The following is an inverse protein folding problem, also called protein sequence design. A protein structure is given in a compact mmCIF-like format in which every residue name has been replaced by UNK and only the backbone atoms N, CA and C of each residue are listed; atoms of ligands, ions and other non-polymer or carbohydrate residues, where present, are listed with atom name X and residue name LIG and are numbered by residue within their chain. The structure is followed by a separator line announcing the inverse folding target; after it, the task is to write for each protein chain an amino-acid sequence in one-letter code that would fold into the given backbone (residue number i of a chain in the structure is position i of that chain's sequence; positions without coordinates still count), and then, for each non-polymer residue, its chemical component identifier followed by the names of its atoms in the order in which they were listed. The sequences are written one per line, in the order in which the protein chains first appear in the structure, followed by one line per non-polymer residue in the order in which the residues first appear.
data_IF_863311754246
#
_entry.id   IF_863311754246
#
_cell.length_a   1.000
_cell.length_b   1.000
_cell.length_c   1.000
_cell.angle_alpha   90.00
_cell.angle_beta   90.00
_cell.angle_gamma   90.00
#
_symmetry.space_group_name_H-M   'P 1'
#
loop_
_entity.id
_entity.type
_entity.pdbx_description
1 polymer ?
#
# COMPACT_ATOMS: atom_id res chain seq x y z
N UNK A 1 -18.79 3.82 -10.35
CA UNK A 1 -17.92 3.46 -9.30
C UNK A 1 -17.59 1.95 -9.48
N UNK A 2 -16.01 1.82 -9.43
CA UNK A 2 -14.79 0.69 -9.82
C UNK A 2 -15.17 -0.79 -9.64
N UNK A 3 -16.05 -1.13 -10.45
CA UNK A 3 -16.27 -2.72 -10.26
C UNK A 3 -15.82 -3.79 -9.80
N UNK A 4 -14.03 -3.47 -9.88
CA UNK A 4 -13.22 -4.30 -10.06
C UNK A 4 -13.12 -4.79 -8.41
N UNK A 5 -12.73 -5.84 -7.92
CA UNK A 5 -12.86 -6.58 -6.97
C UNK A 5 -11.60 -5.98 -6.33
N UNK A 6 -11.85 -4.95 -4.61
CA UNK A 6 -11.08 -4.48 -4.18
C UNK A 6 -9.95 -5.24 -3.18
N UNK A 7 -9.10 -5.32 -3.01
CA UNK A 7 -7.79 -5.99 -2.79
C UNK A 7 -7.15 -5.09 -2.01
N UNK A 8 -6.88 -5.71 -0.50
CA UNK A 8 -5.96 -5.62 0.88
C UNK A 8 -5.05 -6.28 1.09
N UNK A 9 -3.89 -5.51 1.29
CA UNK A 9 -3.02 -7.04 1.46
C UNK A 9 -2.70 -6.05 2.83
N UNK A 10 -2.35 -7.63 4.01
CA UNK A 10 -2.10 -7.28 5.02
C UNK A 10 -0.95 -7.82 5.42
N UNK A 11 0.03 -7.18 5.78
CA UNK A 11 1.33 -7.41 6.02
C UNK A 11 2.48 -7.35 7.58
N UNK A 12 3.00 -8.13 7.65
CA UNK A 12 3.71 -7.07 8.95
C UNK A 12 4.62 -8.45 9.70
N UNK A 13 5.57 -8.11 10.37
CA UNK A 13 7.02 -9.04 10.70
C UNK A 13 5.98 -10.26 11.42
N UNK A 14 6.81 -11.20 11.89
CA UNK A 14 6.39 -12.51 12.85
C UNK A 14 5.61 -12.17 14.10
N UNK A 15 4.47 -12.26 14.36
CA UNK A 15 3.92 -12.19 15.50
C UNK A 15 3.23 -10.53 15.81
N UNK A 16 3.14 -9.91 15.06
CA UNK A 16 2.52 -8.89 14.75
C UNK A 16 1.06 -8.60 14.94
N UNK A 17 0.06 -9.62 14.90
CA UNK A 17 -1.48 -9.82 15.17
C UNK A 17 -2.09 -9.82 13.88
N UNK A 18 -1.63 -10.19 12.42
CA UNK A 18 -2.35 -10.03 11.42
C UNK A 18 -3.22 -10.77 11.47
N UNK A 19 -3.17 -11.88 11.52
CA UNK A 19 -4.56 -12.72 11.65
C UNK A 19 -5.24 -12.37 12.71
N UNK A 20 -5.19 -11.90 13.89
CA UNK A 20 -5.77 -11.63 14.70
C UNK A 20 -6.57 -10.18 14.07
N UNK A 21 -5.92 -9.24 13.63
CA UNK A 21 -7.01 -8.01 13.10
C UNK A 21 -7.52 -8.56 11.69
N UNK A 22 -7.27 -9.58 11.23
CA UNK A 22 -8.42 -10.09 9.58
C UNK A 22 -9.39 -10.62 10.52
N UNK A 23 -9.24 -12.02 11.61
CA UNK A 23 -10.28 -12.39 12.32
C UNK A 23 -11.37 -10.94 13.16
N UNK A 24 -10.85 -9.81 13.49
CA UNK A 24 -11.45 -8.79 13.90
C UNK A 24 -12.49 -8.03 13.39
N UNK A 25 -11.91 -8.01 11.82
CA UNK A 25 -12.39 -8.01 10.52
C UNK A 25 -13.58 -8.28 10.11
N UNK A 26 -13.45 -9.87 10.07
CA UNK A 26 -14.05 -11.23 9.18
C UNK A 26 -15.65 -10.87 10.35
N UNK A 27 -15.27 -10.88 11.77
CA UNK A 27 -16.44 -10.78 12.84
C UNK A 27 -17.76 -9.19 12.18
N UNK A 28 -17.02 -8.40 12.02
CA UNK A 28 -17.89 -7.48 11.50
C UNK A 28 -18.93 -7.62 10.34
N UNK A 29 -19.95 -6.93 10.46
CA UNK A 29 -20.82 -6.89 9.00
C UNK A 29 -20.38 -6.46 7.83
N UNK A 30 -19.11 -5.70 7.90
CA UNK A 30 -18.84 -5.22 6.61
C UNK A 30 -17.61 -6.37 6.23
N UNK A 31 -17.31 -7.15 6.97
CA UNK A 31 -16.46 -8.36 6.70
C UNK A 31 -17.28 -9.59 5.75
N UNK A 32 -18.50 -9.42 5.57
CA UNK A 32 -19.29 -10.26 4.89
C UNK A 32 -19.31 -9.90 3.19
N UNK A 33 -18.89 -11.00 2.69
CA UNK A 33 -18.40 -11.06 1.24
C UNK A 33 -16.85 -10.82 0.68
N UNK A 34 -16.09 -10.82 1.98
CA UNK A 34 -14.94 -10.52 1.67
C UNK A 34 -14.37 -12.48 1.90
N UNK A 35 -13.26 -12.36 0.43
CA UNK A 35 -12.63 -13.40 -0.01
C UNK A 35 -11.13 -13.38 0.72
N UNK A 36 -10.14 -14.60 1.34
CA UNK A 36 -9.30 -14.38 2.25
C UNK A 36 -8.17 -15.46 1.55
N UNK A 37 -7.12 -15.05 1.36
CA UNK A 37 -5.84 -15.47 0.97
C UNK A 37 -5.11 -15.68 2.12
N UNK A 38 -4.80 -16.31 2.68
CA UNK A 38 -3.37 -16.75 3.77
C UNK A 38 -2.34 -17.64 2.69
N UNK A 39 -1.00 -16.45 2.53
CA UNK A 39 0.06 -17.06 1.93
C UNK A 39 1.19 -17.04 3.56
N UNK A 40 0.96 -18.20 3.70
CA UNK A 40 2.04 -18.41 4.91
C UNK A 40 3.51 -19.47 4.56
N UNK A 41 4.65 -19.33 4.80
CA UNK A 41 6.02 -19.72 4.34
C UNK A 41 5.72 -20.75 5.76
N UNK A 42 5.38 -21.78 5.87
CA UNK A 42 5.68 -22.92 6.89
C UNK A 42 5.14 -24.45 7.17
N UNK A 43 5.84 -25.26 7.25
CA UNK A 43 5.32 -26.79 7.22
C UNK A 43 3.94 -27.02 7.92
N UNK A 44 3.87 -26.27 9.11
CA UNK A 44 2.97 -26.69 10.11
C UNK A 44 1.68 -25.99 10.19
N UNK A 45 0.44 -26.15 9.68
CA UNK A 45 -0.73 -26.27 9.65
C UNK A 45 -1.30 -26.21 10.58
N UNK A 46 -1.20 -25.61 11.75
CA UNK A 46 -2.04 -25.15 12.98
C UNK A 46 -3.16 -24.15 13.61
N UNK A 47 -2.41 -22.69 12.67
CA UNK A 47 -3.27 -22.19 12.36
C UNK A 47 -4.59 -22.00 11.53
N UNK A 48 -4.65 -22.72 10.55
CA UNK A 48 -5.85 -23.05 9.30
C UNK A 48 -6.84 -23.44 10.16
N UNK A 49 -7.08 -24.58 10.69
CA UNK A 49 -8.15 -25.03 11.80
C UNK A 49 -9.16 -23.81 12.27
N UNK A 50 -8.34 -22.54 12.88
CA UNK A 50 -8.78 -21.77 13.69
C UNK A 50 -9.48 -20.68 12.80
N UNK A 51 -8.67 -20.34 11.50
CA UNK A 51 -9.62 -19.58 10.63
C UNK A 51 -10.89 -20.18 9.82
N UNK A 52 -10.94 -21.76 9.69
CA UNK A 52 -12.24 -22.15 8.96
C UNK A 52 -12.92 -22.05 9.90
N UNK A 53 -12.45 -22.06 11.69
CA UNK A 53 -13.85 -22.53 12.83
C UNK A 53 -14.41 -21.05 12.99
N UNK A 54 -14.37 -19.77 12.57
CA UNK A 54 -15.00 -18.39 12.42
C UNK A 54 -15.83 -17.85 11.04
N UNK A 55 -15.90 -18.67 10.40
CA UNK A 55 -16.23 -18.27 8.81
C UNK A 55 -17.53 -19.26 8.67
N UNK A 56 -18.15 -19.72 9.98
CA UNK A 56 -19.75 -19.69 9.48
C UNK A 56 -21.23 -18.76 8.53
N UNK A 57 -19.88 -17.41 7.88
CA UNK A 57 -20.70 -16.86 7.10
C UNK A 57 -19.72 -15.99 6.06
N UNK A 58 -18.41 -16.93 5.84
CA UNK A 58 -17.33 -16.70 4.81
C UNK A 58 -17.26 -18.11 4.31
N UNK A 59 -17.52 -17.71 3.14
CA UNK A 59 -17.23 -19.25 2.13
C UNK A 59 -15.99 -19.50 2.03
N UNK A 60 -15.34 -20.23 2.92
CA UNK A 60 -14.03 -20.76 2.55
C UNK A 60 -13.77 -21.44 1.09
N UNK A 61 -13.76 -21.10 0.25
CA UNK A 61 -13.44 -22.64 -0.79
C UNK A 61 -12.87 -23.65 0.02
N UNK A 62 -14.03 -24.27 -0.33
CA UNK A 62 -14.37 -25.81 0.20
C UNK A 62 -13.35 -26.91 -0.67
N UNK A 63 -12.17 -26.87 -0.57
CA UNK A 63 -11.10 -27.84 -1.63
C UNK A 63 -9.57 -27.06 -1.10
N UNK A 64 -9.28 -27.06 0.10
CA UNK A 64 -7.70 -27.03 0.71
C UNK A 64 -7.75 -25.88 0.49
N UNK A 65 -6.70 -25.40 1.84
CA UNK A 65 -6.33 -24.48 1.90
C UNK A 65 -5.00 -24.07 0.72
N UNK A 66 -5.47 -22.98 -0.01
CA UNK A 66 -4.69 -22.44 -1.02
C UNK A 66 -3.56 -22.16 -0.84
N UNK A 67 -2.68 -22.95 0.37
CA UNK A 67 -1.30 -22.50 0.52
C UNK A 67 -0.68 -22.55 -0.41
N UNK A 68 -0.02 -21.14 -1.13
CA UNK A 68 0.63 -20.99 -2.27
C UNK A 68 2.34 -20.87 -1.81
N UNK A 69 2.26 -22.55 -2.15
CA UNK A 69 4.19 -23.12 -2.15
C UNK A 69 5.11 -21.79 -3.61
N UNK A 70 4.42 -21.22 -3.89
CA UNK A 70 4.86 -20.30 -5.21
C UNK A 70 4.74 -19.27 -5.17
N UNK A 71 4.97 -17.75 -5.61
CA UNK A 71 4.99 -16.52 -6.21
C UNK A 71 3.90 -16.80 -7.79
N UNK A 72 3.52 -17.87 -7.96
CA UNK A 72 2.96 -18.39 -9.53
C UNK A 72 1.02 -18.32 -8.76
N UNK A 73 1.31 -18.83 -7.49
CA UNK A 73 -0.16 -19.14 -6.67
C UNK A 73 -0.63 -18.47 -6.44
N UNK A 74 -0.33 -17.07 -5.70
CA UNK A 74 -1.31 -15.81 -5.46
C UNK A 74 -1.80 -15.14 -6.71
N UNK A 75 -1.40 -14.88 -7.59
CA UNK A 75 -2.01 -15.52 -9.33
C UNK A 75 -3.14 -16.00 -9.13
N UNK A 76 -2.84 -17.12 -9.18
CA UNK A 76 -3.95 -18.14 -9.60
C UNK A 76 -5.35 -18.05 -8.39
N UNK A 77 -5.06 -18.04 -7.44
CA UNK A 77 -5.72 -17.95 -6.05
C UNK A 77 -6.35 -16.69 -6.39
N UNK A 78 -6.19 -15.52 -6.70
CA UNK A 78 -6.96 -14.39 -7.19
C UNK A 78 -7.99 -14.40 -8.00
N UNK A 79 -7.30 -15.44 -9.57
CA UNK A 79 -8.43 -15.68 -11.22
C UNK A 79 -9.18 -16.38 -10.09
N UNK A 80 -8.89 -17.68 -9.13
CA UNK A 80 -10.27 -18.50 -8.95
C UNK A 80 -10.79 -17.67 -7.96
N UNK A 81 -10.81 -16.67 -6.75
CA UNK A 81 -11.60 -16.06 -6.52
C UNK A 81 -12.21 -15.49 -7.18
N UNK A 82 -11.69 -14.36 -8.05
CA UNK A 82 -12.59 -13.43 -9.14
C UNK A 82 -13.48 -14.76 -9.70
N UNK A 83 -12.76 -15.70 -10.09
CA UNK A 83 -14.17 -16.62 -11.29
C UNK A 83 -15.11 -17.48 -10.43
N UNK A 84 -15.34 -17.34 -9.06
CA UNK A 84 -15.97 -18.09 -7.98
C UNK A 84 -17.29 -17.18 -7.76
N UNK A 85 -16.60 -15.83 -8.03
CA UNK A 85 -17.81 -14.89 -7.37
C UNK A 85 -18.77 -14.90 -8.82
N UNK A 86 -18.06 -15.24 -9.94
CA UNK A 86 -19.55 -15.25 -11.04
C UNK A 86 -20.59 -16.18 -10.99
N UNK A 87 -19.96 -18.01 -10.51
CA UNK A 87 -20.72 -19.07 -10.60
C UNK A 87 -21.82 -19.68 -9.73
N UNK A 88 -21.44 -19.54 -8.42
CA UNK A 88 -21.78 -20.39 -7.85
C UNK A 88 -23.21 -20.24 -6.13
N UNK A 89 -23.42 -18.98 -5.74
CA UNK A 89 -24.20 -19.21 -4.51
C UNK A 89 -24.16 -17.48 -3.69
N UNK A 90 -24.86 -16.81 -4.30
CA UNK A 90 -25.06 -15.45 -3.53
C UNK A 90 -24.44 -14.40 -4.07
N UNK A 91 -24.87 -13.50 -3.40
CA UNK A 91 -23.88 -12.28 -3.91
C UNK A 91 -22.35 -11.87 -3.98
N UNK A 92 -21.50 -11.57 -4.62
CA UNK A 92 -20.18 -11.62 -5.29
C UNK A 92 -19.56 -11.16 -4.51
N UNK A 93 -18.10 -11.41 -4.34
CA UNK A 93 -17.17 -10.84 -3.12
C UNK A 93 -17.17 -9.72 -3.53
N UNK A 94 -17.28 -8.84 -2.64
CA UNK A 94 -16.81 -7.23 -2.30
C UNK A 94 -15.43 -6.47 -2.53
N UNK A 95 -14.96 -7.76 -1.98
CA UNK A 95 -13.43 -7.49 -1.67
C UNK A 95 -12.08 -8.81 -0.94
N UNK A 96 -11.19 -8.66 -1.67
CA UNK A 96 -9.89 -9.58 -1.29
C UNK A 96 -9.35 -9.15 -0.03
N UNK A 97 -8.82 -10.05 0.88
CA UNK A 97 -7.71 -9.75 1.66
C UNK A 97 -6.57 -11.08 1.40
N UNK A 98 -5.51 -10.27 1.84
CA UNK A 98 -4.31 -11.46 1.41
C UNK A 98 -3.32 -11.06 2.79
N UNK A 99 -3.32 -11.89 3.31
CA UNK A 99 -2.71 -11.91 4.68
C UNK A 99 -1.28 -12.59 4.16
N UNK A 100 -0.12 -11.77 4.47
CA UNK A 100 1.36 -12.64 3.76
C UNK A 100 2.17 -13.26 5.17
N UNK A 101 2.76 -13.77 4.99
CA UNK A 101 3.30 -14.40 5.88
C UNK A 101 4.43 -13.26 6.70
N UNK A 102 5.03 -13.46 8.12
CA UNK A 102 5.70 -12.27 8.67
C UNK A 102 6.86 -12.16 8.20
N UNK A 103 7.56 -12.77 7.71
CA UNK A 103 9.18 -12.54 6.55
C UNK A 103 8.54 -11.99 5.23
N UNK A 104 7.75 -12.25 4.93
CA UNK A 104 7.11 -12.02 3.35
C UNK A 104 7.17 -10.55 2.65
N UNK A 105 8.29 -10.19 1.74
CA UNK A 105 8.12 -8.84 1.19
C UNK A 105 7.05 -8.91 0.13
N UNK A 106 5.53 -7.90 0.48
CA UNK A 106 4.44 -8.03 -0.15
C UNK A 106 4.18 -7.07 -1.93
N UNK A 107 5.86 -6.73 -1.80
CA UNK A 107 6.54 -6.51 -3.15
C UNK A 107 5.97 -7.53 -4.74
N UNK A 108 6.07 -8.84 -4.45
CA UNK A 108 5.96 -9.63 -5.16
C UNK A 108 4.37 -10.13 -5.57
N UNK A 109 3.61 -9.73 -4.55
CA UNK A 109 2.14 -9.99 -5.27
C UNK A 109 1.44 -8.83 -5.19
N UNK A 110 2.04 -7.18 -5.35
CA UNK A 110 1.45 -5.74 -5.87
C UNK A 110 2.02 -6.32 -7.68
N UNK A 111 3.86 -6.65 -7.55
CA UNK A 111 4.19 -7.51 -9.06
C UNK A 111 3.06 -7.84 -9.89
N UNK A 112 2.92 -9.25 -9.25
CA UNK A 112 1.83 -10.11 -10.21
C UNK A 112 0.50 -9.15 -10.60
N UNK A 113 -0.02 -8.23 -9.72
CA UNK A 113 -1.55 -7.45 -9.98
C UNK A 113 -0.54 -6.57 -11.25
N UNK A 114 0.22 -6.08 -11.07
CA UNK A 114 0.42 -5.56 -12.09
C UNK A 114 1.06 -6.07 -13.75
N UNK A 115 1.78 -7.08 -13.53
CA UNK A 115 2.12 -7.82 -14.86
C UNK A 115 0.96 -8.74 -15.54
N UNK A 116 -0.06 -8.80 -14.34
CA UNK A 116 -0.79 -10.08 -15.00
C UNK A 116 -2.65 -9.05 -15.56
N UNK A 117 -2.31 -9.44 -16.93
CA UNK A 117 -3.34 -8.03 -17.74
C UNK A 117 -4.89 -8.61 -16.85
N UNK A 118 -5.26 -9.79 -17.33
CA UNK A 118 -6.57 -10.08 -16.61
C UNK A 118 -7.33 -8.99 -15.02
N UNK A 119 -5.72 -9.66 -14.22
CA UNK A 119 -6.03 -9.28 -12.72
C UNK A 119 -5.96 -7.92 -13.00
N UNK A 120 -5.52 -6.61 -13.87
CA UNK A 120 -5.70 -5.63 -14.24
C UNK A 120 -6.58 -4.82 -14.28
N UNK A 121 -7.93 -6.09 -14.98
CA UNK A 121 -8.98 -5.26 -15.25
C UNK A 121 -10.50 -6.28 -14.52
N UNK A 122 -9.77 -6.94 -13.67
CA UNK A 122 -10.64 -7.34 -12.17
C UNK A 122 -9.97 -7.25 -11.16
N UNK A 123 -9.07 -6.88 -10.33
CA UNK A 123 -8.42 -6.44 -9.31
C UNK A 123 -8.08 -5.25 -9.16
N UNK A 124 -8.68 -4.62 -8.14
CA UNK A 124 -7.83 -3.30 -7.84
C UNK A 124 -7.00 -3.64 -6.58
N UNK A 125 -5.50 -2.68 -6.23
CA UNK A 125 -4.86 -2.86 -5.29
C UNK A 125 -5.86 -1.83 -4.34
N UNK A 126 -6.52 -2.31 -3.27
CA UNK A 126 -7.16 -1.29 -2.65
C UNK A 126 -6.35 -0.44 -1.43
N UNK A 127 -5.45 -1.18 -1.15
CA UNK A 127 -4.42 -0.96 -0.07
C UNK A 127 -3.73 -1.58 0.78
N UNK A 128 -2.37 -1.07 1.21
CA UNK A 128 -1.77 -2.30 1.67
C UNK A 128 -1.62 -1.87 3.25
N UNK A 129 -1.50 -2.93 4.31
CA UNK A 129 -1.97 -2.48 5.82
C UNK A 129 -0.84 -3.34 6.46
N UNK A 130 0.32 -2.72 6.76
CA UNK A 130 1.10 -3.33 7.58
C UNK A 130 0.62 -3.43 9.46
N UNK A 131 0.90 -4.40 9.97
CA UNK A 131 0.63 -4.64 11.42
C UNK A 131 2.07 -4.77 12.02
N UNK A 132 1.98 -3.68 13.27
CA UNK A 132 3.33 -3.71 14.00
C UNK A 132 2.78 -4.29 15.63
N UNK A 133 3.75 -4.55 16.02
CA UNK A 133 3.45 -5.42 17.05
C UNK A 133 4.47 -3.84 18.32
N UNK A 134 3.77 -3.58 19.37
CA UNK A 134 4.35 -2.45 19.84
C UNK A 134 5.39 -2.72 21.29
N UNK A 135 5.30 -4.05 21.50
CA UNK A 135 6.82 -4.71 22.26
C UNK A 135 7.48 -5.16 21.77
N UNK A 136 7.71 -5.65 20.41
CA UNK A 136 8.88 -5.88 19.36
C UNK A 136 9.01 -5.21 18.38
N UNK A 137 8.05 -3.55 18.16
CA UNK A 137 8.47 -4.06 16.54
C UNK A 137 9.50 -2.15 16.41
N UNK A 138 9.84 -2.06 17.63
CA UNK A 138 11.21 -0.71 17.66
C UNK A 138 12.17 -1.70 16.98
N UNK A 139 12.61 -2.82 17.64
CA UNK A 139 13.42 -4.14 17.40
C UNK A 139 13.24 -4.73 16.31
N UNK A 140 12.65 -5.04 15.93
CA UNK A 140 11.80 -5.42 14.86
C UNK A 140 12.63 -4.42 13.45
N UNK A 141 12.22 -3.50 13.51
CA UNK A 141 12.55 -2.24 12.27
C UNK A 141 13.91 -1.70 12.61
N UNK A 142 14.52 -2.02 13.38
CA UNK A 142 16.19 -2.11 13.87
C UNK A 142 17.06 -2.75 12.82
N UNK A 143 16.38 -4.14 13.52
CA UNK A 143 17.13 -5.52 12.58
C UNK A 143 16.56 -6.50 11.97
N UNK A 144 15.80 -6.19 10.97
CA UNK A 144 15.00 -6.60 10.45
C UNK A 144 15.08 -5.94 8.64
N UNK A 145 15.17 -5.58 7.49
CA UNK A 145 14.88 -5.27 6.35
C UNK A 145 13.69 -5.70 5.96
N UNK A 146 13.07 -6.64 6.35
CA UNK A 146 11.41 -7.33 5.82
C UNK A 146 10.50 -6.37 6.47
N UNK A 147 10.68 -6.02 8.11
CA UNK A 147 10.07 -4.78 8.70
C UNK A 147 10.22 -3.81 8.15
N UNK A 148 11.12 -3.14 7.59
CA UNK A 148 11.46 -2.01 7.27
C UNK A 148 10.77 -1.76 5.84
N UNK A 149 10.87 -2.52 4.90
CA UNK A 149 10.28 -3.06 3.55
C UNK A 149 8.55 -3.02 3.61
N UNK A 150 8.36 -3.80 4.70
CA UNK A 150 6.23 -4.23 5.12
C UNK A 150 5.77 -2.56 5.31
N UNK A 151 6.56 -1.69 6.16
CA UNK A 151 6.30 -0.70 6.52
C UNK A 151 6.09 -0.04 5.19
N UNK A 152 7.34 0.28 4.43
CA UNK A 152 7.67 1.32 3.14
C UNK A 152 6.38 1.09 1.98
N UNK A 153 6.20 -0.02 2.05
CA UNK A 153 5.19 -0.66 0.90
C UNK A 153 3.42 -0.13 1.62
N UNK A 154 3.26 0.42 3.17
CA UNK A 154 2.30 0.44 3.44
C UNK A 154 1.43 1.78 3.54
N UNK A 155 0.23 1.83 3.18
CA UNK A 155 -0.80 3.05 3.23
C UNK A 155 -1.27 3.29 4.74
N UNK A 156 -1.28 2.22 5.51
CA UNK A 156 -1.40 2.31 7.05
C UNK A 156 -0.48 1.60 7.58
N UNK A 157 -0.48 1.82 8.96
CA UNK A 157 0.10 0.96 10.41
C UNK A 157 -0.53 0.84 11.26
N UNK A 158 -0.93 -0.49 11.59
CA UNK A 158 -1.86 -0.72 12.86
C UNK A 158 -1.14 -1.55 13.75
N UNK A 159 -0.70 -0.54 14.87
CA UNK A 159 -0.19 -0.86 16.11
C UNK A 159 -0.74 -1.81 17.33
N UNK A 160 -0.25 -2.74 17.56
CA UNK A 160 -1.64 -3.61 18.51
C UNK A 160 -0.37 -3.75 19.45
N UNK A 161 -1.06 -4.21 20.79
CA UNK A 161 -0.27 -5.27 21.72
C UNK A 161 -0.02 -3.55 22.76
N UNK A 162 -0.66 -2.70 22.17
CA UNK A 162 0.14 -1.49 23.35
C UNK A 162 -0.28 -1.77 24.87
N UNK A 163 -1.10 -2.42 24.73
CA UNK A 163 -1.75 -3.60 26.17
C UNK A 163 -0.49 -4.37 27.06
N UNK A 164 0.33 -5.01 26.66
CA UNK A 164 1.38 -5.54 26.94
C UNK A 164 2.16 -4.78 27.74
N UNK A 165 2.71 -3.14 27.04
CA UNK A 165 3.67 -2.78 27.34
C UNK A 165 3.07 -1.01 27.36
N UNK A 166 2.67 -0.67 28.56
CA UNK A 166 2.42 1.14 28.28
C UNK A 166 3.60 2.09 28.24
N UNK A 167 4.60 1.38 28.27
CA UNK A 167 5.87 2.43 27.69
C UNK A 167 6.86 2.83 26.65
N UNK A 168 6.30 1.71 25.65
CA UNK A 168 6.74 1.90 24.32
C UNK A 168 5.30 2.36 24.03
N UNK A 169 5.36 3.75 23.84
CA UNK A 169 3.82 4.44 23.37
C UNK A 169 4.36 4.85 21.83
N UNK A 170 3.01 4.90 21.37
CA UNK A 170 3.15 5.75 19.92
C UNK A 170 4.27 6.66 19.84
N UNK A 171 4.91 7.51 20.83
CA UNK A 171 5.72 8.84 20.37
C UNK A 171 7.14 8.22 20.31
N UNK A 172 7.32 6.34 20.78
CA UNK A 172 8.51 6.36 20.43
C UNK A 172 8.42 5.53 19.22
N UNK A 173 7.63 4.88 18.91
CA UNK A 173 7.61 3.87 18.09
C UNK A 173 6.88 4.59 16.27
N UNK A 174 5.95 5.57 16.59
CA UNK A 174 5.57 6.52 15.68
C UNK A 174 6.71 7.22 15.35
N UNK A 175 7.47 7.45 15.25
CA UNK A 175 8.68 8.61 14.84
C UNK A 175 9.54 7.42 13.87
N UNK A 176 10.23 6.34 14.37
CA UNK A 176 10.82 5.65 13.89
C UNK A 176 9.97 4.90 12.62
N UNK A 177 8.69 4.60 12.74
CA UNK A 177 7.94 4.26 11.52
C UNK A 177 7.55 5.57 10.46
N UNK A 178 7.36 6.66 10.85
CA UNK A 178 7.47 7.90 9.98
C UNK A 178 8.94 7.95 9.22
N UNK A 179 9.66 7.76 10.03
CA UNK A 179 11.45 8.15 9.17
C UNK A 179 11.59 7.12 8.27
N UNK A 180 10.47 5.86 8.13
CA UNK A 180 10.86 4.68 6.71
C UNK A 180 9.65 5.23 5.99
N UNK A 181 8.60 5.75 6.66
CA UNK A 181 7.61 6.13 5.63
C UNK A 181 6.95 7.41 5.93
N UNK A 182 7.25 8.74 5.85
CA UNK A 182 6.72 9.68 6.41
C UNK A 182 5.40 10.30 6.21
N UNK A 183 4.60 9.56 5.02
CA UNK A 183 3.00 9.44 4.73
C UNK A 183 2.12 8.42 5.49
N UNK A 184 3.02 7.65 6.10
CA UNK A 184 2.13 6.55 6.69
C UNK A 184 1.26 6.91 7.86
N UNK A 185 -0.42 6.31 7.53
CA UNK A 185 -1.18 6.39 8.33
C UNK A 185 -0.88 5.65 9.96
N UNK A 186 -0.57 6.29 10.90
CA UNK A 186 -0.96 5.18 12.42
C UNK A 186 -2.24 5.15 12.75
N UNK A 187 -2.85 4.03 13.30
CA UNK A 187 -3.77 3.16 13.79
C UNK A 187 -3.16 2.44 15.19
N UNK A 188 -4.00 2.99 16.72
CA UNK A 188 -3.52 2.11 17.37
C UNK A 188 -4.74 1.06 17.95
N UNK A 189 -4.81 -0.09 17.94
CA UNK A 189 -5.31 -1.06 17.94
C UNK A 189 -6.02 -1.27 19.13
N UNK A 190 -5.47 -0.48 20.02
CA UNK A 190 -5.95 -0.01 21.61
C UNK A 190 -7.21 0.80 22.02
N UNK A 191 -6.72 1.62 20.67
CA UNK A 191 -7.67 2.82 20.91
C UNK A 191 -9.47 2.33 20.64
N UNK A 192 -9.87 2.87 21.84
CA UNK A 192 -11.57 2.90 21.86
C UNK A 192 -12.50 3.19 20.79
N UNK A 193 -12.00 4.00 19.60
CA UNK A 193 -12.58 4.15 18.45
C UNK A 193 -12.01 3.69 16.98
N UNK A 194 -11.24 2.51 17.45
CA UNK A 194 -10.50 1.43 16.89
C UNK A 194 -11.19 1.02 15.76
N UNK A 195 -12.06 0.84 14.88
CA UNK A 195 -12.66 -0.02 13.82
C UNK A 195 -12.11 -0.26 13.07
N UNK A 196 -11.88 -2.11 12.99
CA UNK A 196 -11.45 -3.07 11.76
C UNK A 196 -11.94 -3.26 10.26
N UNK A 197 -13.66 -2.32 10.58
CA UNK A 197 -14.45 -1.97 9.11
C UNK A 197 -13.41 -1.18 8.31
N UNK A 198 -13.39 0.31 9.35
CA UNK A 198 -12.52 1.08 8.40
C UNK A 198 -11.06 1.22 8.04
N UNK A 199 -10.54 -0.09 8.64
CA UNK A 199 -8.86 -0.30 8.42
C UNK A 199 -9.28 -1.24 7.39
N UNK A 200 -10.11 -2.36 7.39
CA UNK A 200 -9.64 -3.33 6.03
C UNK A 200 -10.93 -3.12 5.19
N UNK A 201 -12.06 -2.61 5.62
CA UNK A 201 -13.39 -2.50 4.91
C UNK A 201 -14.10 -1.48 3.92
N UNK A 202 -12.76 -0.26 4.57
CA UNK A 202 -13.23 0.95 3.81
C UNK A 202 -11.61 1.32 2.87
N UNK A 203 -12.66 2.20 1.86
CA UNK A 203 -12.05 3.28 1.34
C UNK A 203 -10.94 3.86 1.46
N UNK A 204 -9.98 4.23 0.69
CA UNK A 204 -8.94 5.41 0.94
C UNK A 204 -9.37 6.36 1.04
N UNK A 205 -9.49 7.13 1.81
CA UNK A 205 -10.06 8.95 1.86
C UNK A 205 -9.15 9.07 1.60
N UNK A 206 -8.84 9.82 0.38
CA UNK A 206 -8.03 10.87 -0.34
C UNK A 206 -7.44 11.06 0.95
N UNK A 207 -5.45 11.22 0.48
CA UNK A 207 -4.62 11.68 1.72
C UNK A 207 -5.30 13.05 2.38
N UNK A 208 -5.49 13.68 3.68
CA UNK A 208 -5.80 14.46 3.83
C UNK A 208 -4.13 15.29 3.74
N UNK A 209 -4.19 16.62 3.12
CA UNK A 209 -2.95 17.65 2.87
C UNK A 209 -2.20 17.40 4.30
N UNK A 210 -1.54 16.32 3.72
CA UNK A 210 -0.11 15.89 4.44
C UNK A 210 0.25 17.15 5.70
N UNK A 211 0.47 16.66 7.39
CA UNK A 211 1.22 16.91 7.98
C UNK A 211 2.34 16.50 7.48
N UNK A 212 2.94 16.56 6.12
CA UNK A 212 4.22 16.68 6.18
C UNK A 212 5.30 17.71 6.97
N UNK A 213 5.70 17.61 8.23
CA UNK A 213 7.24 18.40 8.76
C UNK A 213 7.84 17.65 7.71
N UNK A 214 8.67 18.61 6.82
CA UNK A 214 9.77 18.42 6.16
C UNK A 214 10.65 18.14 7.12
N UNK A 215 10.44 16.44 6.75
CA UNK A 215 11.86 15.68 7.77
C UNK A 215 13.35 15.98 6.52
N UNK A 216 13.51 16.56 7.06
CA UNK A 216 15.01 16.86 6.59
C UNK A 216 15.82 15.32 6.20
N UNK A 217 15.73 15.41 4.81
CA UNK A 217 16.74 13.72 4.43
C UNK A 217 16.84 12.89 5.29
N UNK A 218 16.02 11.79 5.84
CA UNK A 218 16.17 10.30 6.40
C UNK A 218 16.92 9.50 5.41
N UNK A 219 18.11 9.79 5.66
CA UNK A 219 19.49 8.83 4.67
C UNK A 219 19.37 7.66 5.92
N UNK A 220 18.78 6.71 5.59
CA UNK A 220 19.13 5.29 6.19
C UNK A 220 20.34 4.56 5.66
N UNK A 221 21.66 5.11 6.21
CA UNK A 221 22.69 4.59 5.78
C UNK A 221 22.87 2.80 5.87
N UNK A 222 22.61 2.14 4.79
CA UNK A 222 22.86 0.67 4.94
C UNK A 222 22.39 0.08 3.63
N UNK A 223 22.09 0.48 2.17
CA UNK A 223 21.80 0.13 1.08
C UNK A 223 20.04 -0.10 1.19
N UNK A 224 19.45 0.08 2.22
CA UNK A 224 18.05 -0.12 2.50
C UNK A 224 17.46 1.32 2.12
N UNK A 225 15.84 0.70 2.44
CA UNK A 225 14.72 1.76 2.01
C UNK A 225 15.25 3.30 3.07
N UNK A 226 15.09 4.40 1.82
CA UNK A 226 15.24 5.63 1.43
C UNK A 226 14.06 6.72 1.89
N UNK A 227 13.46 7.14 2.09
CA UNK A 227 12.71 8.03 2.09
C UNK A 227 12.68 9.69 1.95
N UNK A 228 12.25 10.47 0.78
CA UNK A 228 12.84 11.64 0.36
C UNK A 228 11.77 12.30 -0.07
N UNK A 229 11.58 13.79 0.18
CA UNK A 229 10.33 14.82 -0.36
C UNK A 229 11.05 15.40 -1.36
N UNK A 230 10.50 15.40 -3.00
CA UNK A 230 10.93 16.34 -3.92
C UNK A 230 9.89 17.46 -4.35
N UNK A 231 9.96 18.62 -3.65
CA UNK A 231 9.43 20.14 -3.82
C UNK A 231 8.95 19.75 -6.01
N UNK A 232 8.33 20.40 -5.76
CA UNK A 232 7.34 20.58 -7.72
C UNK A 232 6.90 21.55 -7.66
N UNK A 233 7.50 22.56 -9.01
CA UNK A 233 6.51 23.40 -9.52
C UNK A 233 5.40 23.63 -9.20
N UNK A 234 4.92 24.65 -8.70
CA UNK A 234 3.77 25.11 -8.70
C UNK A 234 2.28 24.74 -9.68
N UNK A 235 3.05 24.70 -11.06
CA UNK A 235 1.64 23.85 -12.09
C UNK A 235 2.68 23.23 -13.12
N UNK A 236 2.79 21.88 -13.15
CA UNK A 236 3.30 21.05 -13.98
C UNK A 236 2.80 20.57 -15.58
N UNK A 237 3.20 20.68 -16.72
CA UNK A 237 2.27 19.60 -17.62
C UNK A 237 2.05 18.34 -17.15
N UNK A 238 0.69 18.02 -17.15
CA UNK A 238 0.35 16.57 -17.15
C UNK A 238 0.33 15.45 -17.51
N UNK A 239 0.28 15.45 -18.93
CA UNK A 239 0.88 14.79 -19.80
C UNK A 239 2.23 14.38 -19.78
N UNK A 240 3.20 15.57 -19.94
CA UNK A 240 4.49 15.24 -19.78
C UNK A 240 4.84 14.07 -18.41
N UNK A 241 4.50 15.07 -17.26
CA UNK A 241 4.46 14.36 -16.05
C UNK A 241 3.87 12.76 -15.82
N UNK A 242 3.06 12.45 -16.49
CA UNK A 242 2.74 11.28 -16.88
C UNK A 242 3.22 10.35 -17.70
N UNK A 243 3.61 10.71 -18.68
CA UNK A 243 4.61 9.94 -19.06
C UNK A 243 5.94 9.75 -18.80
N UNK A 244 6.56 10.47 -17.80
CA UNK A 244 7.73 10.65 -16.67
C UNK A 244 7.60 9.60 -15.82
N UNK A 245 6.69 9.67 -15.19
CA UNK A 245 6.64 8.50 -13.97
C UNK A 245 6.24 7.41 -14.56
N UNK A 246 5.41 7.17 -15.71
CA UNK A 246 5.03 6.07 -16.16
C UNK A 246 6.49 5.33 -16.70
N UNK A 247 7.83 5.73 -17.18
CA UNK A 247 8.69 5.10 -17.45
C UNK A 247 9.41 5.35 -16.25
N UNK A 248 9.72 5.96 -15.59
CA UNK A 248 10.50 5.92 -14.27
C UNK A 248 9.84 4.31 -13.67
N UNK A 249 9.08 4.07 -13.47
CA UNK A 249 8.12 3.33 -12.40
C UNK A 249 8.18 2.08 -13.11
N UNK A 250 8.11 2.16 -14.99
CA UNK A 250 8.21 0.83 -15.09
C UNK A 250 10.08 0.77 -15.30
N UNK A 251 11.02 1.42 -15.78
CA UNK A 251 11.65 1.19 -15.13
C UNK A 251 12.62 0.79 -13.80
N UNK A 252 12.33 1.05 -13.28
CA UNK A 252 12.86 1.21 -11.74
C UNK A 252 11.59 1.17 -10.74
N UNK A 253 10.20 0.16 -10.87
CA UNK A 253 9.64 0.04 -10.26
C UNK A 253 9.81 -1.08 -8.82
N UNK A 254 10.69 -2.02 -9.10
CA UNK A 254 11.04 -2.94 -8.01
C UNK A 254 12.34 -1.77 -7.52
N UNK A 255 12.67 -0.99 -7.52
CA UNK A 255 13.45 0.14 -6.63
C UNK A 255 12.60 0.99 -5.66
N UNK A 256 11.75 1.60 -6.89
CA UNK A 256 10.10 2.43 -6.34
C UNK A 256 9.42 1.85 -5.89
N UNK A 257 9.79 2.01 -4.17
CA UNK A 257 8.75 1.39 -3.15
C UNK A 257 7.13 1.92 -3.20
N UNK A 258 7.20 3.10 -3.23
CA UNK A 258 6.24 4.48 -3.32
C UNK A 258 6.02 5.36 -3.81
N UNK A 259 4.96 5.78 -4.41
CA UNK A 259 5.20 7.39 -4.73
C UNK A 259 3.66 8.01 -4.07
N UNK A 260 3.83 9.87 -3.54
CA UNK A 260 2.96 9.83 -3.42
C UNK A 260 3.07 11.25 -3.52
N UNK A 261 1.77 12.03 -3.96
CA UNK A 261 2.23 13.25 -4.25
C UNK A 261 0.80 14.32 -4.27
N UNK A 262 1.44 15.61 -4.31
CA UNK A 262 0.15 16.63 -4.28
C UNK A 262 0.72 17.44 -5.60
N UNK A 263 0.02 17.78 -6.56
CA UNK A 263 0.51 17.86 -7.90
C UNK A 263 -0.55 19.33 -8.13
N UNK A 264 -0.53 20.72 -8.06
CA UNK A 264 -0.79 21.99 -9.37
C UNK A 264 -0.51 21.06 -10.55
N UNK A 265 -1.48 21.26 -11.47
CA UNK A 265 -1.72 20.98 -13.36
C UNK A 265 -1.80 22.70 -14.13
N UNK A 266 -1.59 22.33 -15.10
CA UNK A 266 -1.54 23.59 -15.89
C UNK A 266 -3.00 23.68 -16.40
N UNK A 267 -3.67 22.59 -16.23
CA UNK A 267 -5.03 22.09 -16.83
C UNK A 267 -6.23 22.26 -15.67
N UNK A 268 -5.86 22.36 -14.70
CA UNK A 268 -6.69 22.09 -13.37
C UNK A 268 -6.68 23.12 -12.62
N UNK A 269 -7.77 23.97 -12.24
CA UNK A 269 -7.76 24.80 -10.49
C UNK A 269 -7.07 23.72 -9.44
N UNK A 270 -7.57 22.51 -9.08
CA UNK A 270 -7.69 21.52 -7.65
C UNK A 270 -6.27 20.93 -8.09
N UNK A 271 -5.77 20.39 -7.62
CA UNK A 271 -4.57 19.67 -6.98
C UNK A 271 -4.53 18.46 -7.12
N UNK A 272 -4.01 18.11 -8.01
CA UNK A 272 -4.12 16.22 -8.03
C UNK A 272 -3.04 15.18 -6.82
N UNK A 273 -4.29 14.52 -6.33
CA UNK A 273 -3.33 13.62 -5.59
C UNK A 273 -3.05 12.98 -6.17
N UNK A 274 -1.58 12.39 -6.20
CA UNK A 274 -1.42 10.76 -6.89
C UNK A 274 -0.51 10.12 -5.84
N UNK A 275 -1.05 8.62 -6.71
CA UNK A 275 -0.15 7.43 -5.20
C UNK A 275 -0.01 6.19 -6.03
N UNK A 276 1.02 5.84 -5.93
CA UNK A 276 2.09 4.61 -6.41
C UNK A 276 2.81 3.75 -5.84
N UNK A 277 2.79 2.23 -5.81
CA UNK A 277 3.24 1.55 -5.08
C UNK A 277 4.19 0.74 -5.75
N UNK A 278 5.02 0.73 -6.43
CA UNK A 278 6.07 0.27 -7.00
C UNK A 278 5.42 0.00 -8.87
N UNK A 279 5.34 -1.13 -9.59
CA UNK A 279 4.42 -0.74 -10.78
C UNK A 279 2.94 -0.72 -10.93
N UNK A 280 2.19 -0.26 -9.50
CA UNK A 280 0.35 -0.19 -9.78
C UNK A 280 0.45 1.51 -9.14
N UNK A 281 -0.32 2.11 -10.38
CA UNK A 281 -0.56 3.40 -9.99
C UNK A 281 -1.84 3.46 -9.58
N UNK A 282 -2.18 4.19 -8.77
CA UNK A 282 -4.13 4.20 -8.16
C UNK A 282 -4.40 5.44 -9.43
N UNK A 283 -5.61 5.59 -9.83
CA UNK A 283 -6.29 6.90 -10.39
C UNK A 283 -5.88 7.83 -9.45
N UNK A 284 -5.40 9.27 -10.29
CA UNK A 284 -5.58 10.56 -9.88
C UNK A 284 -6.83 10.66 -9.42
N UNK A 285 -6.50 11.30 -8.24
CA UNK A 285 -7.47 12.33 -7.31
C UNK A 285 -7.47 14.06 -7.25
N UNK A 286 -9.00 14.54 -7.26
CA UNK A 286 -8.75 15.69 -7.30
C UNK A 286 -8.99 15.91 -5.82
N UNK A 287 -8.15 17.43 -5.23
CA UNK A 287 -8.66 17.71 -3.98
C UNK A 287 -9.70 19.02 -4.11
N UNK A 288 -10.64 18.41 -3.26
CA UNK A 288 -11.33 20.67 -3.15
C UNK A 288 -10.61 21.49 -2.73
N UNK A 289 -11.08 22.33 -3.25
CA UNK A 289 -10.89 23.79 -3.18
C UNK A 289 -10.11 24.17 -1.66
N UNK A 290 -10.66 23.96 -0.55
CA UNK A 290 -10.43 24.35 0.80
C UNK A 290 -8.97 23.93 0.89
N UNK A 291 -8.43 22.63 0.63
CA UNK A 291 -7.11 21.74 0.90
C UNK A 291 -5.97 22.47 -0.41
N UNK A 292 -6.27 23.21 -1.29
CA UNK A 292 -5.73 23.83 -2.69
C UNK A 292 -4.40 24.69 -2.52
N UNK A 293 -4.21 25.26 -1.26
CA UNK A 293 -3.03 26.68 -0.96
C UNK A 293 -1.56 25.64 -0.54
N UNK A 294 -1.06 24.43 -0.93
CA UNK A 294 -0.17 23.79 -0.38
C UNK A 294 0.58 24.03 -1.78
N UNK A 295 2.30 23.81 -1.52
CA UNK A 295 3.32 23.67 -2.53
C UNK A 295 2.81 22.20 -2.68
N UNK A 296 3.22 22.07 -4.12
CA UNK A 296 3.13 20.88 -4.80
C UNK A 296 4.49 20.38 -4.40
N UNK A 297 4.11 18.16 -4.32
CA UNK A 297 5.56 17.72 -3.85
C UNK A 297 5.08 16.43 -4.30
N UNK A 298 6.21 15.55 -4.18
CA UNK A 298 6.01 14.25 -4.87
C UNK A 298 7.80 13.74 -2.99
N UNK A 299 6.24 12.24 -2.60
CA UNK A 299 7.41 11.81 -1.42
C UNK A 299 7.88 10.45 -2.09
N UNK A 300 8.69 10.03 -1.68
CA UNK A 300 9.49 9.11 -2.62
C UNK A 300 9.96 7.58 -1.45
N UNK A 301 9.53 6.61 -1.59
CA UNK A 301 10.28 5.56 -0.78
C UNK A 301 11.43 4.59 -1.78
N UNK A 302 12.34 4.60 -1.36
CA UNK A 302 13.15 3.97 -2.87
C UNK A 302 14.07 3.15 -2.01
N UNK A 303 14.66 2.07 -2.95
CA UNK A 303 16.05 1.26 -2.40
C UNK A 303 17.00 1.41 -3.66
N UNK A 304 18.08 2.04 -2.99
CA UNK A 304 19.37 2.66 -3.69
C UNK A 304 19.08 3.44 -5.08
N UNK A 305 18.33 4.25 -5.19
CA UNK A 305 17.55 5.06 -5.65
C UNK A 305 17.96 6.64 -5.26
N UNK A 306 18.77 7.23 -5.36
CA UNK A 306 18.62 8.87 -4.65
C UNK A 306 17.68 9.48 -4.79
N UNK A 307 17.22 11.02 -3.52
CA UNK A 307 16.64 12.07 -4.43
C UNK A 307 17.42 13.07 -5.44
N UNK A 308 18.72 12.79 -6.04
CA UNK A 308 19.00 13.87 -6.70
C UNK A 308 19.31 12.98 -8.32
N UNK A 309 19.27 11.15 -8.17
CA UNK A 309 18.57 11.23 -9.31
C UNK A 309 17.34 11.30 -10.11
N UNK A 310 16.41 11.19 -8.73
CA UNK A 310 14.75 11.09 -9.92
C UNK A 310 15.16 12.91 -9.72
N UNK A 311 15.26 13.78 -9.36
CA UNK A 311 15.41 15.11 -9.89
C UNK A 311 16.01 15.43 -11.04
N UNK A 312 16.77 14.87 -11.05
CA UNK A 312 17.98 15.35 -12.30
C UNK A 312 16.84 14.35 -13.71
N UNK A 313 16.47 13.65 -13.54
CA UNK A 313 15.45 12.59 -14.48
C UNK A 313 14.07 13.38 -14.97
N UNK A 314 13.75 13.90 -13.90
CA UNK A 314 12.51 14.58 -14.26
C UNK A 314 13.07 16.14 -14.58
N UNK A 315 13.68 16.58 -14.39
CA UNK A 315 14.26 17.81 -15.10
C UNK A 315 14.84 17.98 -16.39
N UNK A 316 15.49 16.63 -16.16
CA UNK A 316 15.95 16.86 -17.79
C UNK A 316 14.93 16.34 -18.84
N UNK A 317 14.05 15.30 -18.03
CA UNK A 317 13.00 14.72 -19.06
C UNK A 317 11.45 16.25 -19.61
N UNK A 318 11.49 17.11 -18.47
CA UNK A 318 10.85 18.12 -18.73
C UNK A 318 11.44 18.90 -19.58
N UNK A 319 12.77 19.43 -19.34
CA UNK A 319 13.72 19.85 -20.51
C UNK A 319 13.54 19.82 -22.13
N UNK A 320 13.39 17.94 -22.33
CA UNK A 320 12.70 17.44 -23.59
C UNK A 320 11.20 17.73 -24.21
N UNK A 321 10.37 17.75 -23.30
CA UNK A 321 8.77 18.02 -23.40
C UNK A 321 8.39 19.21 -24.29
N UNK A 322 7.87 19.15 -25.23
CA UNK A 322 7.31 20.07 -26.12
C UNK A 322 6.60 21.38 -25.43
N UNK A 323 6.77 22.15 -25.35
CA UNK A 323 6.01 23.15 -24.71
C UNK A 323 4.55 23.43 -25.27
N UNK A 324 3.52 23.50 -24.62
CA UNK A 324 1.77 23.19 -24.69
C UNK A 324 1.98 24.38 -25.60
N UNK A 325 1.58 24.11 -27.20
CA UNK A 325 1.67 25.28 -28.32
C UNK A 325 2.42 25.21 -29.45
N UNK A 326 3.30 24.86 -29.14
CA UNK A 326 4.57 24.57 -30.48
C UNK A 326 4.54 22.83 -31.29
N UNK A 327 3.39 23.00 -31.90
CA UNK A 327 3.04 22.31 -32.57
C UNK A 327 3.92 22.19 -33.83
N UNK A 328 5.04 21.22 -34.02
CA UNK A 328 5.83 22.07 -35.61
C UNK A 328 5.12 21.58 -36.79
N UNK A 329 5.24 22.54 -37.45
CA UNK A 329 3.94 21.91 -38.48
C UNK A 329 4.83 20.62 -39.13
N UNK A 330 4.23 20.17 -39.84
CA UNK A 330 4.41 18.88 -40.50
C UNK A 330 4.96 18.88 -42.36
#
# INVERSE_FOLDING_TARGET
MDERLALTIVTGFLGSGKTTLVRRFLATPAGTGTGVIVNEFGEVGLDHRLLVHVAEHVDVVDGGCLCCRRRTDVGRALHDLVRQTRTERGEPFKRAIIETSGLADPAPIIATLARDPWLKTHVRLARVVAVVDAVAGLRNLETHEEARRQIALADLVVITKGDLRAAISLDVLGPAIRKIAPDVRLADAQDPEFDPARILGGELSPPRALDIEFAEQSTVHDGSVTSFVLPMAERIDWPAFTVWLSALLYAHGDRILRVKGLLGTSSACEPLVIHGVQHVMHPPTHLSAVEADQPGFLVFITKGIGKAEIAESLAQFLAFAPTPGEARPV
#
